data_IF_746283995192
#
_entry.id   IF_746283995192
#
_cell.length_a   1.000
_cell.length_b   1.000
_cell.length_c   1.000
_cell.angle_alpha   90.00
_cell.angle_beta   90.00
_cell.angle_gamma   90.00
#
_symmetry.space_group_name_H-M   'P 1'
#
loop_
_entity.id
_entity.type
_entity.pdbx_description
1 polymer ?
#
# COMPACT_ATOMS: atom_id res chain seq x y z
N UNK A 1 -16.49 -16.41 -16.95
CA UNK A 1 -15.51 -17.09 -16.69
C UNK A 1 -15.75 -17.68 -14.96
N UNK A 2 -15.89 -18.58 -14.72
CA UNK A 2 -15.82 -19.71 -13.52
C UNK A 2 -14.23 -19.37 -12.71
N UNK A 3 -14.42 -19.90 -11.68
CA UNK A 3 -13.18 -19.16 -10.51
C UNK A 3 -11.61 -20.20 -10.96
N UNK A 4 -12.15 -21.44 -10.74
CA UNK A 4 -11.56 -22.56 -11.87
C UNK A 4 -10.71 -22.13 -13.17
N UNK A 5 -11.37 -21.61 -14.24
CA UNK A 5 -10.95 -21.08 -15.23
C UNK A 5 -9.92 -20.37 -15.05
N UNK A 6 -10.07 -19.04 -14.41
CA UNK A 6 -9.49 -17.98 -13.50
C UNK A 6 -7.96 -17.97 -13.15
N UNK A 7 -7.80 -18.84 -11.90
CA UNK A 7 -6.70 -20.11 -11.53
C UNK A 7 -5.92 -20.58 -12.36
N UNK A 8 -6.35 -21.29 -13.38
CA UNK A 8 -5.85 -22.06 -14.41
C UNK A 8 -5.27 -20.86 -15.40
N UNK A 9 -5.80 -19.99 -15.60
CA UNK A 9 -5.32 -19.06 -16.56
C UNK A 9 -3.96 -18.60 -16.01
N UNK A 10 -4.44 -17.95 -14.90
CA UNK A 10 -3.13 -17.60 -13.97
C UNK A 10 -2.07 -18.37 -13.72
N UNK A 11 -2.23 -19.80 -13.14
CA UNK A 11 -1.08 -20.40 -13.13
C UNK A 11 -0.32 -20.82 -14.51
N UNK A 12 -0.68 -20.62 -15.54
CA UNK A 12 0.17 -20.37 -16.70
C UNK A 12 0.50 -19.11 -17.52
N UNK A 13 -0.25 -18.19 -16.98
CA UNK A 13 0.41 -17.02 -17.46
C UNK A 13 1.46 -16.01 -16.33
N UNK A 14 1.63 -16.74 -14.72
CA UNK A 14 2.40 -16.21 -13.96
C UNK A 14 3.75 -16.75 -14.50
N UNK A 15 3.97 -18.02 -14.99
CA UNK A 15 5.66 -18.39 -15.09
C UNK A 15 5.95 -17.94 -16.19
N UNK A 16 5.43 -16.74 -16.70
CA UNK A 16 6.48 -16.13 -18.04
C UNK A 16 6.30 -14.51 -17.40
N UNK A 17 6.39 -14.73 -16.32
CA UNK A 17 6.36 -12.70 -16.00
C UNK A 17 7.23 -12.09 -15.33
N UNK A 18 8.23 -11.62 -14.94
CA UNK A 18 9.46 -11.10 -14.44
C UNK A 18 9.12 -10.35 -13.56
N UNK A 19 7.80 -9.30 -13.77
CA UNK A 19 7.73 -7.91 -12.83
C UNK A 19 6.10 -8.14 -12.48
N UNK A 20 5.69 -8.49 -11.48
CA UNK A 20 4.45 -8.24 -10.61
C UNK A 20 3.63 -7.07 -10.88
N UNK A 21 4.30 -6.15 -10.94
CA UNK A 21 3.14 -5.08 -11.32
C UNK A 21 2.93 -5.14 -12.38
N UNK A 22 3.80 -4.89 -13.65
CA UNK A 22 3.75 -5.24 -14.92
C UNK A 22 2.64 -6.14 -15.40
N UNK A 23 2.54 -7.44 -14.95
CA UNK A 23 1.77 -8.54 -15.10
C UNK A 23 -0.11 -8.45 -13.97
N UNK A 24 0.07 -7.36 -13.50
CA UNK A 24 -1.08 -7.21 -12.59
C UNK A 24 -1.88 -6.11 -13.18
N UNK A 25 -1.26 -5.45 -14.09
CA UNK A 25 -1.91 -4.28 -14.76
C UNK A 25 -2.25 -4.60 -16.13
N UNK A 26 -1.36 -5.60 -16.44
CA UNK A 26 -1.74 -6.48 -18.38
C UNK A 26 -2.81 -7.30 -18.29
N UNK A 27 -3.10 -7.81 -17.11
CA UNK A 27 -4.29 -9.40 -16.32
C UNK A 27 -5.31 -8.53 -15.56
N UNK A 28 -5.15 -7.61 -15.68
CA UNK A 28 -6.70 -7.11 -15.14
C UNK A 28 -7.83 -7.32 -15.65
N UNK A 29 -8.00 -7.40 -16.96
CA UNK A 29 -9.01 -7.20 -17.91
C UNK A 29 -8.99 -9.00 -17.54
N UNK A 30 -8.27 -9.37 -18.25
CA UNK A 30 -8.33 -11.17 -17.96
C UNK A 30 -8.59 -11.89 -16.54
N UNK A 31 -7.68 -11.61 -15.65
CA UNK A 31 -8.35 -11.87 -14.27
C UNK A 31 -8.89 -10.76 -13.28
N UNK A 32 -10.13 -10.60 -13.44
CA UNK A 32 -10.83 -9.50 -12.84
C UNK A 32 -10.72 -9.83 -11.44
N UNK A 33 -11.43 -10.91 -11.05
CA UNK A 33 -11.43 -11.46 -9.57
C UNK A 33 -10.40 -11.83 -8.51
N UNK A 34 -9.18 -12.55 -9.21
CA UNK A 34 -8.08 -12.31 -8.84
C UNK A 34 -7.38 -10.91 -9.08
N UNK A 35 -7.11 -9.91 -10.19
CA UNK A 35 -6.48 -9.10 -9.57
C UNK A 35 -7.36 -7.84 -8.62
N UNK A 36 -8.06 -8.02 -7.79
CA UNK A 36 -8.93 -7.30 -7.51
C UNK A 36 -9.04 -8.33 -5.73
N UNK A 37 -8.51 -9.02 -5.60
CA UNK A 37 -7.86 -9.81 -4.29
C UNK A 37 -6.71 -9.02 -4.25
N UNK A 38 -5.82 -9.51 -5.36
CA UNK A 38 -4.37 -9.27 -5.20
C UNK A 38 -4.14 -7.54 -4.96
N UNK A 39 -4.56 -6.73 -5.53
CA UNK A 39 -4.43 -5.60 -5.06
C UNK A 39 -5.26 -5.25 -3.55
N UNK A 40 -6.14 -5.70 -3.36
CA UNK A 40 -6.22 -5.59 -1.29
C UNK A 40 -5.36 -6.07 -0.39
N UNK A 41 -5.02 -7.14 -1.10
CA UNK A 41 -3.60 -7.99 -0.09
C UNK A 41 -2.44 -6.79 0.04
N UNK A 42 -2.18 -6.85 -1.54
CA UNK A 42 -0.91 -5.89 -1.56
C UNK A 42 -0.89 -4.61 -1.39
N UNK A 43 -1.87 -4.47 -0.93
CA UNK A 43 -2.05 -2.66 0.10
C UNK A 43 -1.72 -2.84 1.75
N UNK A 44 -1.51 -4.12 1.88
CA UNK A 44 -1.15 -4.35 3.62
C UNK A 44 0.34 -4.47 3.41
N UNK A 45 1.00 -3.52 4.18
CA UNK A 45 2.11 -3.36 4.20
C UNK A 45 2.87 -4.93 4.64
N UNK A 46 3.64 -5.30 4.74
CA UNK A 46 4.31 -6.61 5.38
C UNK A 46 4.76 -6.42 6.27
N UNK A 47 5.42 -4.70 6.62
CA UNK A 47 6.19 -4.61 7.97
C UNK A 47 5.90 -2.98 8.57
N UNK A 48 6.08 -3.04 10.04
CA UNK A 48 5.85 -1.41 10.55
C UNK A 48 6.55 -0.53 10.10
N UNK A 49 7.93 -0.52 9.45
CA UNK A 49 8.65 0.09 9.71
C UNK A 49 8.35 1.53 8.65
N UNK A 50 7.55 1.55 7.79
CA UNK A 50 6.92 2.64 7.20
C UNK A 50 6.29 3.78 8.38
N UNK A 51 5.50 3.24 9.08
CA UNK A 51 4.86 4.08 10.55
C UNK A 51 5.64 3.98 11.40
N UNK A 52 6.67 3.32 11.64
CA UNK A 52 7.78 3.77 12.85
C UNK A 52 8.80 4.91 12.30
N UNK A 53 8.97 5.20 10.77
CA UNK A 53 9.87 6.12 10.54
C UNK A 53 9.11 7.47 10.79
N UNK A 54 7.62 7.68 10.50
CA UNK A 54 6.91 8.14 10.75
C UNK A 54 6.81 8.84 12.01
N UNK A 55 6.26 7.90 13.26
CA UNK A 55 6.41 7.84 14.24
C UNK A 55 7.71 8.87 15.02
N UNK A 56 8.80 8.48 14.95
CA UNK A 56 10.05 8.41 15.17
C UNK A 56 10.47 10.32 14.86
N UNK A 57 9.97 10.25 13.83
CA UNK A 57 10.04 11.70 13.39
C UNK A 57 9.20 12.65 14.35
N UNK A 58 7.56 12.08 14.52
CA UNK A 58 6.48 13.27 15.17
C UNK A 58 7.42 13.20 16.81
N UNK A 59 7.57 11.91 17.64
CA UNK A 59 8.15 12.05 18.84
C UNK A 59 9.61 13.17 18.77
N UNK A 60 10.08 13.21 17.68
CA UNK A 60 11.35 13.60 17.93
C UNK A 60 10.93 15.62 18.14
N UNK A 61 10.19 15.99 17.22
CA UNK A 61 9.31 17.53 17.28
C UNK A 61 8.59 17.44 18.43
N UNK A 62 7.67 16.87 18.29
CA UNK A 62 7.37 16.44 20.43
C UNK A 62 7.70 16.89 21.28
N UNK A 63 9.37 16.16 21.41
CA UNK A 63 10.14 16.32 22.71
C UNK A 63 10.60 17.49 22.91
N UNK A 64 10.80 17.91 21.66
CA UNK A 64 11.76 19.72 21.47
C UNK A 64 10.72 20.78 22.11
N UNK A 65 11.50 21.25 23.41
CA UNK A 65 10.18 22.40 24.32
C UNK A 65 9.84 23.20 23.35
N UNK A 66 11.42 23.91 22.70
CA UNK A 66 10.63 25.10 21.92
C UNK A 66 10.08 25.26 20.35
N UNK A 67 10.05 24.11 20.41
CA UNK A 67 9.40 23.63 18.71
C UNK A 67 8.15 22.95 19.15
N UNK A 68 7.71 22.04 20.13
CA UNK A 68 7.11 21.00 20.62
C UNK A 68 5.67 21.42 19.95
N UNK A 69 5.07 20.64 19.50
CA UNK A 69 4.30 21.19 18.71
C UNK A 69 2.89 19.89 19.74
N UNK A 70 1.57 20.32 19.66
CA UNK A 70 0.45 19.62 20.53
C UNK A 70 0.12 18.49 19.72
N UNK A 71 -0.02 16.92 20.45
CA UNK A 71 -0.20 15.79 20.31
C UNK A 71 -1.57 15.95 18.88
N UNK A 72 -2.46 16.96 19.10
CA UNK A 72 -3.43 16.60 17.98
C UNK A 72 -2.92 17.51 17.04
N UNK A 73 -1.85 18.43 16.91
CA UNK A 73 -1.33 19.25 15.82
C UNK A 73 -0.55 18.13 14.80
N UNK A 74 -0.16 17.50 15.99
CA UNK A 74 0.89 16.26 15.12
C UNK A 74 0.36 15.30 14.50
N UNK A 75 -0.91 15.05 14.99
CA UNK A 75 -1.98 13.87 14.38
C UNK A 75 -2.28 14.61 12.90
N UNK A 76 -2.79 15.85 13.03
CA UNK A 76 -3.52 16.20 11.61
C UNK A 76 -1.92 16.77 10.36
N UNK A 77 -0.30 17.13 11.07
CA UNK A 77 0.63 17.35 10.11
C UNK A 77 1.45 16.10 9.57
N UNK A 78 0.94 14.60 10.46
CA UNK A 78 0.98 13.37 9.75
C UNK A 78 -0.03 13.00 9.01
N UNK A 79 -1.02 13.23 8.98
CA UNK A 79 -2.04 12.58 7.60
C UNK A 79 -1.99 13.71 6.38
N UNK A 80 -0.76 14.96 6.63
CA UNK A 80 -1.21 16.36 5.72
C UNK A 80 0.55 16.04 4.76
N UNK A 81 1.27 15.52 5.46
CA UNK A 81 2.50 14.49 5.50
C UNK A 81 2.22 13.73 4.37
N UNK A 82 1.51 12.68 4.65
CA UNK A 82 1.34 11.57 4.32
C UNK A 82 0.07 11.03 3.35
N UNK A 83 -0.13 12.72 2.76
CA UNK A 83 -1.48 12.89 1.60
C UNK A 83 -1.35 11.89 0.62
N UNK A 84 -0.22 11.98 0.05
CA UNK A 84 0.16 11.29 -1.47
C UNK A 84 0.34 10.08 -1.61
N UNK A 85 0.41 9.54 -0.26
CA UNK A 85 0.62 8.24 0.05
C UNK A 85 -1.29 7.62 0.02
N UNK A 86 -1.82 8.40 0.35
CA UNK A 86 -3.21 8.07 0.22
C UNK A 86 -4.29 7.78 -0.76
N UNK A 87 -3.59 9.30 -1.37
CA UNK A 87 -4.21 9.44 -2.97
C UNK A 87 -3.70 8.55 -3.45
N UNK A 88 -2.91 6.93 -2.66
CA UNK A 88 -2.35 6.03 -4.22
C UNK A 88 -3.27 5.10 -3.74
N UNK A 89 -4.27 4.74 -2.55
CA UNK A 89 -4.86 3.86 -2.56
C UNK A 89 -6.69 4.12 -2.40
N UNK A 90 -6.85 5.58 -2.89
CA UNK A 90 -8.20 5.65 -3.41
C UNK A 90 -8.16 5.30 -5.05
#
# INVERSE_FOLDING_TARGET
MTLDEEISGYIKAARSADDFQEFWTSYCTKLPRLSNLVRRINVIPVTSVTSEVLFSVTIFVHRKQRASLSSRTLRYLLVLKNRHVLEKFE
#
